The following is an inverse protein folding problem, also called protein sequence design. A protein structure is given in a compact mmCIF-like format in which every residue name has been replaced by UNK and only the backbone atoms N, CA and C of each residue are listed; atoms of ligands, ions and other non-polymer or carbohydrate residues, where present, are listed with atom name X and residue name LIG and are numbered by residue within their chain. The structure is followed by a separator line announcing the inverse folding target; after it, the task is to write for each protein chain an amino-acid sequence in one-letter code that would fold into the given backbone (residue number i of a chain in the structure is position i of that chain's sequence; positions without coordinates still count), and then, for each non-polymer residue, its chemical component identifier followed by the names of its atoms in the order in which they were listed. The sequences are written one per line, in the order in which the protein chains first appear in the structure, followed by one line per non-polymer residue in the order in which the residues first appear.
data_IF_921990084116
#
_entry.id   IF_921990084116
#
_cell.length_a   1.000
_cell.length_b   1.000
_cell.length_c   1.000
_cell.angle_alpha   90.00
_cell.angle_beta   90.00
_cell.angle_gamma   90.00
#
_symmetry.space_group_name_H-M   'P 1'
#
loop_
_entity.id
_entity.type
_entity.pdbx_description
1 polymer ?
#
# COMPACT_ATOMS: atom_id res chain seq x y z
N UNK A 1 -20.74 -8.74 6.19
CA UNK A 1 -19.79 -7.48 6.28
C UNK A 1 -18.33 -7.72 6.68
N UNK A 2 -17.40 -8.27 6.05
CA UNK A 2 -16.05 -8.29 6.44
C UNK A 2 -15.32 -7.41 6.86
N UNK A 3 -15.59 -6.33 8.22
CA UNK A 3 -14.99 -4.95 8.69
C UNK A 3 -13.61 -5.24 9.20
N UNK A 4 -12.47 -5.69 8.41
CA UNK A 4 -10.85 -5.55 9.08
C UNK A 4 -10.03 -7.06 9.06
N UNK A 5 -10.23 -8.01 7.82
CA UNK A 5 -9.92 -9.16 7.54
C UNK A 5 -9.39 -9.72 6.24
N UNK A 6 -9.37 -8.62 5.69
CA UNK A 6 -9.20 -9.21 4.16
C UNK A 6 -8.65 -8.22 3.58
N UNK A 7 -7.50 -8.43 2.98
CA UNK A 7 -6.58 -7.50 1.83
C UNK A 7 -7.07 -8.51 1.33
N UNK A 8 -7.58 -8.07 0.13
CA UNK A 8 -8.33 -8.66 -1.25
C UNK A 8 -7.29 -8.30 -2.39
N UNK A 9 -6.39 -6.93 -1.78
CA UNK A 9 -5.33 -6.37 -2.24
C UNK A 9 -4.63 -7.64 -2.71
N UNK A 10 -4.92 -7.76 -3.90
CA UNK A 10 -3.57 -8.77 -5.20
C UNK A 10 -2.30 -7.82 -5.13
N UNK A 11 -1.65 -7.55 -4.38
CA UNK A 11 -0.21 -7.12 -4.43
C UNK A 11 0.13 -7.35 -6.09
N UNK A 12 -0.09 -6.45 -6.80
CA UNK A 12 0.71 -6.31 -8.24
C UNK A 12 1.83 -6.90 -7.63
N UNK A 13 2.54 -7.92 -8.77
CA UNK A 13 3.66 -8.19 -8.74
C UNK A 13 4.43 -7.17 -9.52
N UNK A 14 4.58 -5.98 -8.79
CA UNK A 14 5.16 -4.65 -9.41
C UNK A 14 6.59 -4.84 -9.82
N UNK A 15 7.20 -6.19 -10.40
CA UNK A 15 8.32 -6.45 -10.84
C UNK A 15 9.55 -5.30 -10.37
N UNK A 16 9.52 -5.41 -8.54
CA UNK A 16 10.36 -4.54 -8.01
C UNK A 16 12.09 -4.44 -8.46
N UNK A 17 12.59 -5.85 -8.88
CA UNK A 17 14.11 -6.06 -9.50
C UNK A 17 14.32 -5.32 -10.61
N UNK A 18 12.90 -5.05 -11.35
CA UNK A 18 13.21 -4.66 -12.67
C UNK A 18 13.16 -3.19 -12.73
N UNK A 19 11.92 -2.66 -12.11
CA UNK A 19 12.02 -1.28 -11.81
C UNK A 19 12.78 -1.07 -10.89
N UNK A 20 13.84 -1.26 -9.92
CA UNK A 20 15.20 -0.81 -9.48
C UNK A 20 16.44 -0.94 -10.27
N UNK A 21 16.77 -1.87 -10.97
CA UNK A 21 17.47 -2.25 -12.16
C UNK A 21 17.46 -0.83 -13.64
N UNK A 22 15.50 -0.36 -13.69
CA UNK A 22 15.06 0.58 -14.26
C UNK A 22 15.60 2.17 -13.92
N UNK A 23 15.78 2.24 -12.73
CA UNK A 23 15.93 3.75 -11.83
C UNK A 23 14.52 4.08 -11.39
N UNK A 24 13.34 3.27 -12.00
CA UNK A 24 11.75 3.52 -12.14
C UNK A 24 11.13 3.22 -10.64
N UNK A 25 11.79 2.02 -9.55
CA UNK A 25 11.68 1.83 -8.35
C UNK A 25 10.63 3.17 -7.59
N UNK A 26 9.82 3.36 -7.15
CA UNK A 26 9.51 4.69 -6.51
C UNK A 26 9.51 4.36 -4.84
N UNK A 27 10.28 5.15 -4.22
CA UNK A 27 10.99 5.24 -2.80
C UNK A 27 9.55 5.78 -1.92
N UNK A 28 8.79 6.60 -2.21
CA UNK A 28 7.30 6.82 -1.85
C UNK A 28 6.24 7.09 -3.05
N UNK A 29 5.32 6.71 -2.40
CA UNK A 29 3.89 6.40 -2.80
C UNK A 29 2.79 7.64 -2.04
N UNK A 30 2.28 8.53 -3.28
CA UNK A 30 0.60 8.81 -2.32
C UNK A 30 -0.21 8.49 -2.02
N UNK A 31 -0.57 8.34 -0.62
CA UNK A 31 -1.08 7.99 0.30
C UNK A 31 -2.78 9.23 0.51
N UNK A 32 -3.48 8.83 0.88
CA UNK A 32 -4.76 9.33 0.88
C UNK A 32 -4.95 9.49 2.75
N UNK A 33 -4.70 10.91 3.30
CA UNK A 33 -4.27 11.20 4.78
C UNK A 33 -5.70 10.72 5.18
N UNK A 34 -7.13 10.87 4.76
CA UNK A 34 -8.13 10.04 5.65
C UNK A 34 -7.65 8.58 5.59
N UNK A 35 -7.35 7.73 4.79
CA UNK A 35 -7.11 6.52 4.68
C UNK A 35 -5.99 6.21 6.40
N UNK A 36 -4.87 6.83 5.68
CA UNK A 36 -4.21 6.78 7.27
C UNK A 36 -4.67 7.21 8.54
N UNK A 37 -5.64 8.42 8.77
CA UNK A 37 -6.03 8.66 10.08
C UNK A 37 -6.82 7.34 10.18
N UNK A 38 -7.43 6.62 9.85
CA UNK A 38 -8.75 5.77 9.67
C UNK A 38 -8.31 4.79 10.48
N UNK A 39 -6.70 4.40 9.63
CA UNK A 39 -6.26 3.12 10.24
C UNK A 39 -5.44 3.25 11.59
N UNK A 40 -4.85 4.65 11.64
CA UNK A 40 -4.37 5.32 13.06
C UNK A 40 -5.33 4.95 14.40
N UNK A 41 -6.61 5.60 14.20
CA UNK A 41 -7.71 5.09 15.01
C UNK A 41 -8.12 3.70 15.40
N UNK A 42 -7.75 3.07 14.65
CA UNK A 42 -8.28 1.54 14.57
C UNK A 42 -6.93 0.95 15.52
N UNK A 43 -5.51 1.25 15.85
CA UNK A 43 -5.10 1.17 16.69
C UNK A 43 -4.77 1.78 17.97
N UNK A 44 -5.39 2.58 18.71
CA UNK A 44 -6.04 3.43 19.58
C UNK A 44 -6.77 2.97 20.20
#
# INVERSE_FOLDING_TARGET
MKIGGSNKYKIPHMNKARLEKEGNLPEEITCDLALVQNAMNMLA
#
